data_IF_748771215907
#
_entry.id   IF_748771215907
#
_cell.length_a   1.000
_cell.length_b   1.000
_cell.length_c   1.000
_cell.angle_alpha   90.00
_cell.angle_beta   90.00
_cell.angle_gamma   90.00
#
_symmetry.space_group_name_H-M   'P 1'
#
loop_
_entity.id
_entity.type
_entity.pdbx_description
1 polymer ?
#
# COMPACT_ATOMS: atom_id res chain seq x y z
N UNK A 1 -8.48 -2.47 -13.67
CA UNK A 1 -8.75 -2.04 -12.59
C UNK A 1 -8.17 -3.05 -11.41
N UNK A 2 -7.16 -2.61 -10.00
CA UNK A 2 -6.73 -3.47 -9.39
C UNK A 2 -5.90 -4.36 -9.84
N UNK A 3 -5.86 -4.95 -11.26
CA UNK A 3 -4.50 -5.69 -11.37
C UNK A 3 -3.46 -5.60 -11.45
N UNK A 4 -3.27 -4.51 -11.82
CA UNK A 4 -1.69 -3.79 -11.11
C UNK A 4 -1.44 -3.12 -9.79
N UNK A 5 -2.14 -3.19 -8.84
CA UNK A 5 -1.94 -3.00 -7.90
C UNK A 5 -1.09 -4.44 -6.79
N UNK A 6 -1.03 -5.22 -7.65
CA UNK A 6 -0.63 -6.60 -7.21
C UNK A 6 0.66 -6.96 -7.34
N UNK A 7 1.87 -6.95 -6.57
CA UNK A 7 3.19 -7.67 -6.59
C UNK A 7 2.97 -8.78 -7.40
N UNK A 8 3.83 -9.61 -8.11
CA UNK A 8 3.89 -10.73 -8.25
C UNK A 8 5.31 -10.96 -7.77
N UNK A 9 5.29 -12.06 -6.31
CA UNK A 9 6.25 -12.36 -5.95
C UNK A 9 6.46 -13.95 -5.86
N UNK A 10 7.88 -14.49 -6.59
CA UNK A 10 8.07 -15.88 -6.99
C UNK A 10 8.47 -16.08 -5.61
N UNK A 11 7.73 -17.24 -5.01
CA UNK A 11 8.66 -18.49 -4.04
C UNK A 11 9.12 -19.32 -4.15
N UNK A 12 10.46 -19.19 -4.16
CA UNK A 12 11.40 -20.09 -4.53
C UNK A 12 11.33 -21.61 -4.58
N UNK A 13 11.97 -22.24 -5.53
CA UNK A 13 11.82 -23.54 -6.10
C UNK A 13 10.32 -24.13 -5.70
N UNK A 14 9.14 -24.27 -6.79
CA UNK A 14 8.00 -24.87 -6.91
C UNK A 14 6.95 -24.09 -5.76
N UNK A 15 6.81 -22.76 -5.83
CA UNK A 15 5.85 -22.25 -5.08
C UNK A 15 4.62 -21.44 -5.79
N UNK A 16 3.51 -21.44 -5.90
CA UNK A 16 2.40 -20.91 -6.87
C UNK A 16 2.82 -19.38 -6.81
N UNK A 17 2.22 -18.58 -8.11
CA UNK A 17 2.73 -16.85 -7.95
C UNK A 17 1.84 -16.36 -6.94
N UNK A 18 2.09 -15.72 -6.09
CA UNK A 18 2.14 -14.87 -4.93
C UNK A 18 1.13 -13.26 -5.17
N UNK A 19 0.36 -13.01 -5.18
CA UNK A 19 0.02 -11.85 -5.41
C UNK A 19 -0.17 -10.70 -3.97
N UNK A 20 0.68 -10.13 -3.75
CA UNK A 20 0.79 -9.68 -2.92
C UNK A 20 0.62 -8.01 -2.80
N UNK A 21 -0.72 -7.45 -1.78
CA UNK A 21 -0.88 -6.06 -1.89
C UNK A 21 0.32 -4.83 -1.47
N UNK A 22 1.17 -4.92 -2.35
CA UNK A 22 2.57 -3.89 -2.13
C UNK A 22 2.19 -2.76 -1.64
N UNK A 23 1.26 -1.63 -1.91
CA UNK A 23 0.83 -0.46 -1.88
C UNK A 23 0.46 -0.30 -0.45
N UNK A 24 0.36 -1.70 -0.15
CA UNK A 24 -0.71 -1.57 2.15
C UNK A 24 0.61 -1.93 2.55
N UNK A 25 1.85 -2.57 2.00
CA UNK A 25 2.77 -3.21 3.24
C UNK A 25 3.69 -2.04 3.25
N UNK A 26 4.32 -2.29 4.59
CA UNK A 26 5.23 -2.08 5.75
C UNK A 26 6.51 -1.71 4.84
N UNK A 27 7.55 -0.80 4.89
CA UNK A 27 8.74 -0.67 3.90
C UNK A 27 9.64 -2.36 4.80
N UNK A 28 9.48 -2.20 5.66
CA UNK A 28 10.05 -3.75 6.23
C UNK A 28 9.69 -4.95 5.75
N UNK A 29 8.13 -4.85 5.40
CA UNK A 29 7.24 -6.06 4.87
C UNK A 29 7.94 -6.16 3.61
N UNK A 30 8.13 -5.57 2.93
CA UNK A 30 8.67 -5.39 1.61
C UNK A 30 9.98 -5.92 1.55
N UNK A 31 11.14 -4.82 2.22
CA UNK A 31 12.45 -5.53 1.74
C UNK A 31 12.58 -6.62 2.48
N UNK A 32 12.53 -7.08 3.73
CA UNK A 32 12.85 -8.06 4.39
C UNK A 32 11.95 -9.10 4.53
N UNK A 33 10.50 -9.12 4.29
CA UNK A 33 9.57 -10.10 4.38
C UNK A 33 8.71 -10.05 6.04
N UNK A 34 8.91 -9.16 6.90
CA UNK A 34 8.64 -8.83 8.14
C UNK A 34 7.50 -8.37 8.31
N UNK A 35 6.69 -9.60 9.46
CA UNK A 35 4.99 -9.17 9.64
C UNK A 35 4.98 -9.30 11.16
N UNK A 36 4.85 -7.66 11.40
CA UNK A 36 4.54 -7.75 13.01
C UNK A 36 3.33 -6.79 13.41
N UNK A 37 3.11 -6.25 14.38
CA UNK A 37 1.64 -5.60 14.58
C UNK A 37 2.01 -4.38 13.91
N UNK A 38 3.18 -3.66 14.15
CA UNK A 38 3.82 -2.59 13.68
C UNK A 38 3.56 -2.49 12.09
N UNK A 39 3.34 -3.92 11.41
CA UNK A 39 3.04 -3.60 9.63
C UNK A 39 2.10 -3.48 9.66
N UNK A 40 1.03 -4.30 10.48
CA UNK A 40 0.14 -4.18 10.67
C UNK A 40 -1.23 -2.82 10.70
N UNK A 41 -0.86 -1.75 11.66
CA UNK A 41 -0.67 -0.86 11.88
C UNK A 41 -0.30 0.47 10.78
N UNK A 42 0.55 0.24 10.42
CA UNK A 42 0.84 0.82 9.13
C UNK A 42 -0.53 0.77 7.81
N UNK A 43 -0.78 -1.04 7.32
CA UNK A 43 -1.22 -1.66 6.43
C UNK A 43 -3.03 -0.49 7.04
N UNK A 44 -3.08 -0.99 8.01
CA UNK A 44 -4.17 0.55 8.48
C UNK A 44 -4.16 1.56 8.55
N UNK A 45 -3.16 2.34 8.90
CA UNK A 45 -3.25 3.96 8.04
C UNK A 45 -3.27 4.01 6.72
N UNK A 46 -2.87 2.89 5.42
CA UNK A 46 -3.20 3.26 4.30
C UNK A 46 -5.03 2.92 4.21
N UNK A 47 -5.54 1.74 4.90
CA UNK A 47 -6.78 1.69 4.44
C UNK A 47 -7.60 2.96 5.31
N UNK A 48 -7.28 3.61 6.32
CA UNK A 48 -8.08 5.04 7.01
C UNK A 48 -7.68 5.43 5.90
N UNK A 49 -6.37 5.98 5.04
CA UNK A 49 -6.25 6.95 4.19
C UNK A 49 -7.37 6.52 2.85
N UNK A 50 -7.82 5.53 2.41
CA UNK A 50 -8.60 4.65 1.22
C UNK A 50 -9.81 5.49 1.47
N UNK A 51 -10.36 5.26 3.08
CA UNK A 51 -11.52 5.62 3.43
C UNK A 51 -11.51 7.00 3.46
N UNK A 52 -11.13 8.17 3.63
CA UNK A 52 -11.33 9.39 3.77
C UNK A 52 -11.22 9.87 1.90
N UNK A 53 -10.32 9.07 0.99
CA UNK A 53 -10.25 9.59 -0.46
C UNK A 53 -11.46 8.98 -1.14
N UNK A 54 -12.36 8.28 -0.19
CA UNK A 54 -13.37 7.35 -1.16
C UNK A 54 -13.02 6.60 -2.13
N UNK A 55 -12.09 5.67 -1.69
CA UNK A 55 -11.62 4.67 -2.16
C UNK A 55 -10.74 4.96 -3.33
N UNK A 56 -9.25 5.89 -3.49
CA UNK A 56 -8.53 6.28 -4.45
C UNK A 56 -7.72 5.01 -3.95
N UNK A 57 -6.93 5.17 -5.08
CA UNK A 57 -5.81 4.07 -5.07
C UNK A 57 -4.74 4.74 -4.18
N UNK A 58 -4.05 3.95 -2.87
CA UNK A 58 -2.91 4.24 -2.54
C UNK A 58 -1.50 4.66 -3.78
N UNK A 59 -0.63 5.73 -3.54
CA UNK A 59 0.27 6.02 -4.25
C UNK A 59 0.32 5.82 -5.66
N UNK A 60 -0.86 6.63 -6.21
CA UNK A 60 -1.17 6.70 -7.59
C UNK A 60 0.17 7.52 -8.50
N UNK A 61 0.55 7.10 -9.34
CA UNK A 61 1.71 7.38 -10.49
C UNK A 61 2.87 6.60 -9.75
N UNK A 62 3.36 6.13 -8.49
CA UNK A 62 4.10 5.29 -8.47
C UNK A 62 4.57 4.12 -8.81
N UNK A 63 5.04 3.35 -9.40
CA UNK A 63 5.29 1.98 -10.05
C UNK A 63 5.81 1.04 -8.81
N UNK A 64 5.02 -0.40 -8.43
CA UNK A 64 5.00 -0.75 -7.49
C UNK A 64 6.60 -1.13 -7.01
N UNK A 65 7.71 -1.68 -8.06
CA UNK A 65 8.99 -1.61 -8.08
C UNK A 65 9.49 -0.32 -7.34
N UNK A 66 9.47 0.89 -7.29
CA UNK A 66 9.91 1.88 -6.87
C UNK A 66 9.05 2.84 -6.15
N UNK A 67 8.04 1.74 -5.45
CA UNK A 67 7.27 2.81 -4.13
C UNK A 67 8.36 2.30 -2.61
N UNK A 68 9.27 1.38 -2.73
CA UNK A 68 10.21 1.25 -1.55
C UNK A 68 11.05 2.12 -1.72
N UNK A 69 11.79 2.35 -2.68
CA UNK A 69 12.60 3.83 -2.37
C UNK A 69 11.85 5.01 -1.98
N UNK A 70 10.51 5.56 -2.66
CA UNK A 70 10.16 6.26 -2.31
C UNK A 70 9.28 6.15 -0.83
N UNK A 71 9.31 5.19 -0.17
CA UNK A 71 9.15 5.22 1.58
C UNK A 71 10.28 5.24 2.01
N UNK A 72 11.45 4.78 1.69
CA UNK A 72 12.76 4.47 2.39
C UNK A 72 13.35 6.30 2.31
N UNK A 73 12.85 7.08 1.39
CA UNK A 73 12.66 8.80 1.08
C UNK A 73 11.80 9.31 2.20
N UNK A 74 11.39 8.70 2.75
CA UNK A 74 10.12 9.77 3.79
C UNK A 74 8.81 9.92 2.63
N UNK A 75 8.70 9.41 1.42
CA UNK A 75 7.76 10.00 0.98
C UNK A 75 6.08 9.23 1.80
N UNK A 76 5.43 9.75 1.93
CA UNK A 76 4.01 9.52 2.34
C UNK A 76 2.66 9.62 1.61
N UNK A 77 1.90 8.90 2.03
CA UNK A 77 0.22 9.13 1.22
C UNK A 77 0.64 11.29 1.67
N UNK A 78 -0.37 11.97 1.30
CA UNK A 78 -1.06 13.22 0.85
C UNK A 78 -2.10 13.10 1.68
N UNK A 79 -2.30 14.33 2.72
CA UNK A 79 -2.84 14.10 3.54
C UNK A 79 -4.52 13.97 2.63
N UNK A 80 -5.71 13.30 2.93
CA UNK A 80 -6.54 13.60 1.85
C UNK A 80 -7.73 14.55 2.54
N UNK A 81 -7.68 15.17 1.53
CA UNK A 81 -8.86 16.37 1.09
C UNK A 81 -10.26 15.68 2.02
N UNK A 82 -10.74 16.44 2.06
CA UNK A 82 -11.96 15.53 3.00
C UNK A 82 -12.84 15.65 2.48
N UNK A 83 -12.61 14.74 1.02
CA UNK A 83 -14.36 14.25 0.35
C UNK A 83 -14.64 13.38 0.94
N UNK A 84 -14.45 12.88 1.94
CA UNK A 84 -15.30 11.89 2.75
C UNK A 84 -15.72 12.25 3.36
N UNK A 85 -16.15 14.10 3.60
CA UNK A 85 -17.10 14.52 4.88
C UNK A 85 -17.77 15.66 3.58
N UNK A 86 -18.02 15.43 2.20
CA UNK A 86 -19.05 16.12 1.65
C UNK A 86 -19.96 15.54 2.74
N UNK A 87 -20.82 16.85 3.40
CA UNK A 87 -22.17 16.92 4.28
C UNK A 87 -23.31 16.31 3.18
N UNK A 88 -23.86 15.31 3.18
CA UNK A 88 -25.25 15.00 3.27
C UNK A 88 -25.88 15.25 4.34
N UNK A 89 -26.58 16.46 4.99
CA UNK A 89 -26.81 16.61 5.80
C UNK A 89 -27.92 17.59 5.12
#
# INVERSE_FOLDING_TARGET
MYGTNYFRREKGEGGSEEKVPIRWMAPESIEEDIYTEATDVWSFGVTVWEIFTCGRIPYTGIPAMGLLKELQRGQRLERPDNEACLDEV
#
